data_IF_615462137845
#
_entry.id   IF_615462137845
#
_cell.length_a   1.000
_cell.length_b   1.000
_cell.length_c   1.000
_cell.angle_alpha   90.00
_cell.angle_beta   90.00
_cell.angle_gamma   90.00
#
_symmetry.space_group_name_H-M   'P 1'
#
loop_
_entity.id
_entity.type
_entity.pdbx_description
1 polymer ?
#
# COMPACT_ATOMS: atom_id res chain seq x y z
N UNK A 1 -19.32 -18.63 -13.61
CA UNK A 1 -19.19 -17.62 -13.05
C UNK A 1 -17.33 -17.69 -12.88
N UNK A 2 -16.84 -16.78 -13.18
CA UNK A 2 -15.77 -16.20 -13.36
C UNK A 2 -15.56 -15.43 -12.83
N UNK A 3 -14.53 -15.91 -11.44
CA UNK A 3 -14.24 -14.61 -10.53
C UNK A 3 -13.15 -14.11 -11.17
N UNK A 4 -13.50 -12.49 -11.27
CA UNK A 4 -12.59 -11.87 -12.34
C UNK A 4 -11.19 -11.67 -11.29
N UNK A 5 -10.17 -12.18 -12.19
CA UNK A 5 -8.80 -11.80 -12.06
C UNK A 5 -8.36 -10.39 -11.27
N UNK A 6 -9.26 -9.72 -11.54
CA UNK A 6 -9.22 -8.09 -11.06
C UNK A 6 -9.77 -8.07 -9.31
N UNK A 7 -10.41 -8.69 -8.63
CA UNK A 7 -10.92 -9.13 -7.63
C UNK A 7 -9.62 -9.71 -6.51
N UNK A 8 -9.05 -11.04 -7.36
CA UNK A 8 -7.43 -11.57 -6.75
C UNK A 8 -6.44 -10.34 -6.88
N UNK A 9 -6.34 -9.24 -7.91
CA UNK A 9 -4.88 -8.75 -8.04
C UNK A 9 -5.43 -7.38 -6.71
N UNK A 10 -6.32 -6.81 -6.53
CA UNK A 10 -7.11 -5.87 -5.14
C UNK A 10 -6.63 -6.55 -4.12
N UNK A 11 -7.23 -7.90 -4.15
CA UNK A 11 -6.73 -8.32 -2.87
C UNK A 11 -5.30 -8.81 -3.07
N UNK A 12 -4.72 -9.26 -3.71
CA UNK A 12 -3.05 -9.32 -3.67
C UNK A 12 -2.50 -7.77 -3.19
N UNK A 13 -2.69 -7.16 -3.70
CA UNK A 13 -2.42 -5.76 -4.09
C UNK A 13 -2.58 -5.06 -2.44
N UNK A 14 -4.11 -5.42 -1.76
CA UNK A 14 -4.34 -4.70 -0.48
C UNK A 14 -3.66 -5.78 0.81
N UNK A 15 -3.02 -7.19 0.34
CA UNK A 15 -2.48 -8.49 0.82
C UNK A 15 -0.89 -7.74 1.43
N UNK A 16 -0.24 -7.37 -0.29
CA UNK A 16 0.85 -6.37 -0.05
C UNK A 16 1.32 -5.24 0.55
N UNK A 17 0.19 -4.60 0.57
CA UNK A 17 0.19 -3.16 1.42
C UNK A 17 0.04 -2.57 2.50
N UNK A 18 -0.75 -4.26 3.17
CA UNK A 18 -0.68 -4.26 4.32
C UNK A 18 0.38 -4.79 5.40
N UNK A 19 1.42 -5.28 4.92
CA UNK A 19 2.01 -5.95 5.55
C UNK A 19 3.21 -5.26 5.48
N UNK A 20 3.29 -4.27 4.59
CA UNK A 20 5.00 -3.46 4.12
C UNK A 20 5.30 -2.34 5.34
N UNK A 21 4.40 -1.53 5.22
CA UNK A 21 4.30 -0.28 5.63
C UNK A 21 3.51 0.29 6.75
N UNK A 22 3.07 -0.36 7.73
CA UNK A 22 2.22 -0.22 8.95
C UNK A 22 2.72 -1.21 10.08
N UNK A 23 3.40 0.19 10.88
CA UNK A 23 4.13 0.26 12.12
C UNK A 23 4.96 -1.74 11.87
N UNK A 24 6.07 -1.83 11.44
CA UNK A 24 7.02 -2.96 11.46
C UNK A 24 6.43 -3.45 13.02
N UNK A 25 5.64 -4.12 12.83
CA UNK A 25 6.12 -5.72 13.82
C UNK A 25 6.64 -6.72 13.74
N UNK A 26 7.84 -7.12 14.75
CA UNK A 26 8.82 -7.63 14.50
C UNK A 26 7.63 -9.20 13.42
N UNK A 27 8.45 -9.52 12.75
CA UNK A 27 7.87 -11.05 12.05
C UNK A 27 7.80 -12.20 12.60
N UNK A 28 8.45 -12.58 13.50
CA UNK A 28 8.51 -13.28 14.51
C UNK A 28 8.55 -13.23 15.82
N UNK A 29 8.02 -14.23 16.55
CA UNK A 29 8.17 -14.35 18.39
C UNK A 29 9.25 -14.48 18.56
N UNK A 30 10.21 -14.00 18.10
CA UNK A 30 11.63 -14.16 18.00
C UNK A 30 12.19 -13.01 18.84
N UNK A 31 12.89 -12.79 19.79
CA UNK A 31 13.65 -11.66 19.94
C UNK A 31 14.26 -11.43 19.19
N UNK A 32 14.39 -9.61 18.89
CA UNK A 32 14.97 -9.03 17.52
C UNK A 32 15.55 -8.03 18.28
N UNK A 33 16.55 -7.60 17.65
CA UNK A 33 17.15 -6.01 17.87
C UNK A 33 16.97 -5.36 16.58
N UNK A 34 16.51 -4.07 17.17
CA UNK A 34 16.31 -2.64 15.89
C UNK A 34 17.35 -2.27 15.72
N UNK A 35 17.69 -2.14 14.54
CA UNK A 35 18.92 -1.57 13.91
C UNK A 35 18.47 -0.35 12.72
N UNK A 36 19.23 0.76 12.64
CA UNK A 36 19.13 1.63 11.99
C UNK A 36 20.10 1.66 11.11
N UNK A 37 19.90 2.01 9.73
CA UNK A 37 20.93 1.94 8.51
C UNK A 37 21.13 2.82 8.21
N UNK A 38 19.99 3.75 8.21
CA UNK A 38 19.71 5.38 7.90
C UNK A 38 20.31 6.20 8.43
N UNK A 39 20.55 8.17 7.99
CA UNK A 39 20.71 8.84 9.03
C UNK A 39 19.44 9.01 10.24
N UNK A 40 20.03 10.31 10.93
CA UNK A 40 18.74 10.95 11.75
C UNK A 40 17.18 11.29 11.13
N UNK A 41 17.52 12.25 9.51
CA UNK A 41 16.29 12.18 8.77
C UNK A 41 15.71 11.41 8.39
N UNK A 42 16.37 10.47 7.72
CA UNK A 42 15.98 9.23 6.79
C UNK A 42 16.02 7.64 7.60
N UNK A 43 14.94 7.37 8.55
CA UNK A 43 15.43 6.33 9.09
C UNK A 43 14.77 5.01 8.32
N UNK A 44 16.38 3.88 8.39
CA UNK A 44 15.89 3.20 7.79
C UNK A 44 15.98 1.72 8.48
N UNK A 45 15.34 1.50 9.19
CA UNK A 45 15.05 0.51 10.26
C UNK A 45 14.80 -1.15 9.78
N UNK A 46 15.68 -1.69 10.21
CA UNK A 46 15.66 -3.31 10.12
C UNK A 46 15.46 -3.89 11.62
N UNK A 47 14.95 -4.98 11.39
CA UNK A 47 14.86 -5.71 12.72
C UNK A 47 15.94 -6.99 12.65
N UNK A 48 16.49 -7.70 13.57
CA UNK A 48 17.48 -8.25 13.23
C UNK A 48 17.71 -9.58 14.59
N UNK A 49 17.29 -10.64 14.46
CA UNK A 49 17.68 -12.03 15.65
C UNK A 49 18.48 -11.56 16.75
N UNK A 50 17.96 -11.71 17.91
CA UNK A 50 19.21 -12.04 18.81
C UNK A 50 20.01 -12.67 18.89
N UNK A 51 19.75 -14.50 17.90
CA UNK A 51 20.25 -15.50 18.16
C UNK A 51 21.44 -15.60 17.31
N UNK A 52 21.72 -14.53 16.15
CA UNK A 52 23.14 -14.23 15.71
C UNK A 52 24.14 -13.74 16.43
N UNK A 53 24.88 -14.26 16.14
CA UNK A 53 26.45 -14.09 17.05
C UNK A 53 26.77 -12.83 16.10
N UNK A 54 27.38 -11.90 17.12
CA UNK A 54 27.66 -10.40 16.83
C UNK A 54 28.68 -10.31 15.48
N UNK A 55 28.94 -11.37 15.08
CA UNK A 55 30.26 -11.24 14.00
C UNK A 55 28.99 -11.71 12.51
N UNK A 56 27.64 -12.14 12.86
CA UNK A 56 26.65 -12.46 11.78
C UNK A 56 25.91 -11.02 11.40
N UNK A 57 25.77 -10.22 12.53
CA UNK A 57 24.81 -9.32 13.24
C UNK A 57 25.81 -8.09 11.91
N UNK A 58 26.59 -8.17 12.29
CA UNK A 58 28.14 -7.07 11.19
C UNK A 58 27.99 -7.51 9.97
N UNK A 59 28.19 -8.97 9.57
CA UNK A 59 27.73 -9.02 8.25
C UNK A 59 26.75 -8.72 7.94
N UNK A 60 25.49 -9.23 7.99
CA UNK A 60 24.40 -8.44 7.50
C UNK A 60 24.03 -7.62 7.56
N UNK A 61 24.60 -6.53 8.36
CA UNK A 61 24.35 -5.13 8.38
C UNK A 61 24.97 -4.37 6.71
N UNK A 62 26.36 -4.79 7.37
CA UNK A 62 26.81 -4.50 6.10
C UNK A 62 26.57 -4.97 4.58
N UNK A 63 26.01 -6.04 4.73
CA UNK A 63 25.18 -6.44 3.38
C UNK A 63 24.23 -5.66 2.95
N UNK A 64 23.37 -5.43 3.83
CA UNK A 64 21.72 -4.77 3.43
C UNK A 64 22.15 -3.08 3.37
N UNK A 65 23.35 -2.62 3.63
CA UNK A 65 23.40 -1.38 3.78
C UNK A 65 24.15 -1.51 2.12
N UNK A 66 25.18 -2.16 1.50
CA UNK A 66 25.80 -2.34 0.21
C UNK A 66 24.58 -2.37 -0.85
N UNK A 67 22.85 -2.92 -0.60
CA UNK A 67 22.19 -2.95 -1.10
C UNK A 67 21.18 -2.67 -0.92
N UNK A 68 20.95 -1.37 0.05
CA UNK A 68 20.39 -0.11 0.51
C UNK A 68 18.91 0.27 -0.17
N UNK A 69 19.52 0.44 -1.68
CA UNK A 69 19.25 1.00 -2.73
C UNK A 69 17.71 0.00 -2.98
N UNK A 70 18.05 -1.00 -2.92
CA UNK A 70 17.34 -2.22 -3.42
C UNK A 70 15.94 -2.26 -2.50
N UNK A 71 15.90 -2.05 -1.47
CA UNK A 71 14.65 -1.90 -0.31
C UNK A 71 13.95 -1.34 -0.75
N UNK A 72 12.53 -0.79 -0.79
CA UNK A 72 11.61 0.19 -0.38
C UNK A 72 11.96 0.45 1.03
N UNK A 73 11.57 1.42 1.45
CA UNK A 73 11.78 2.15 2.90
C UNK A 73 10.46 2.81 3.22
N UNK A 74 10.03 3.84 2.53
CA UNK A 74 9.04 4.64 2.66
C UNK A 74 8.05 4.51 1.41
N UNK A 75 6.31 4.90 0.87
CA UNK A 75 6.17 4.39 0.04
C UNK A 75 6.77 5.37 -1.36
N UNK A 76 7.25 6.39 -1.19
CA UNK A 76 8.14 7.29 -2.00
C UNK A 76 8.77 6.35 -2.81
N UNK A 77 9.75 5.95 -2.07
CA UNK A 77 10.87 4.54 -2.87
C UNK A 77 10.18 3.28 -3.60
N UNK A 78 8.55 3.38 -3.66
CA UNK A 78 7.70 2.87 -4.40
C UNK A 78 7.81 3.61 -5.54
N UNK A 79 7.97 3.47 -6.84
CA UNK A 79 8.15 3.67 -8.24
C UNK A 79 7.12 2.24 -8.43
N UNK A 80 6.38 3.04 -9.40
CA UNK A 80 5.51 1.96 -10.50
C UNK A 80 6.25 1.87 -11.47
N UNK A 81 5.77 0.57 -11.93
CA UNK A 81 6.28 0.15 -13.13
C UNK A 81 6.26 1.31 -14.46
N UNK A 82 7.36 0.86 -15.49
CA UNK A 82 7.29 2.03 -16.80
C UNK A 82 6.16 1.32 -17.32
N UNK A 83 5.19 1.49 -17.96
CA UNK A 83 3.89 1.64 -18.75
C UNK A 83 4.50 0.47 -20.14
N UNK A 84 5.50 0.71 -20.21
CA UNK A 84 6.18 0.23 -21.51
C UNK A 84 6.31 -1.11 -21.03
N UNK A 85 6.97 -1.44 -19.26
CA UNK A 85 7.04 -2.56 -19.67
C UNK A 85 5.65 -3.64 -18.47
N UNK A 86 4.95 -3.13 -18.51
CA UNK A 86 3.77 -3.87 -17.89
C UNK A 86 2.70 -2.72 -17.52
N UNK A 87 1.47 -2.91 -18.27
CA UNK A 87 0.04 -1.81 -17.79
C UNK A 87 -0.83 -2.67 -17.23
N UNK A 88 -1.68 -2.43 -16.49
CA UNK A 88 -3.13 -3.12 -16.80
C UNK A 88 -4.74 -2.03 -17.35
N UNK A 89 -5.17 -3.12 -18.23
CA UNK A 89 -6.00 -2.19 -19.06
C UNK A 89 -7.33 -2.87 -17.90
N UNK A 90 -8.57 -2.21 -17.40
CA UNK A 90 -9.42 -2.22 -16.96
C UNK A 90 -10.46 -2.78 -18.08
N UNK A 91 -10.44 -4.15 -18.21
CA UNK A 91 -11.42 -5.26 -19.47
C UNK A 91 -13.09 -4.26 -19.21
N UNK A 92 -13.61 -2.94 -19.47
CA UNK A 92 -14.61 -2.78 -19.38
C UNK A 92 -15.11 -3.03 -20.59
N UNK A 93 -16.09 -3.44 -21.10
CA UNK A 93 -17.91 -4.01 -21.90
C UNK A 93 -17.34 -2.40 -22.95
N UNK A 94 -17.24 -1.72 -23.89
CA UNK A 94 -17.27 -0.70 -24.80
C UNK A 94 -18.77 -0.29 -24.56
N UNK A 95 -20.31 -0.91 -24.79
CA UNK A 95 -21.07 -0.98 -24.54
C UNK A 95 -22.09 -0.38 -23.26
N UNK A 96 -20.72 -0.61 -21.94
CA UNK A 96 -21.30 -0.14 -20.95
C UNK A 96 -21.38 1.68 -20.50
N UNK A 97 -22.10 1.83 -19.87
CA UNK A 97 -22.46 3.48 -19.96
C UNK A 97 -21.56 3.61 -18.77
N UNK A 98 -20.81 4.84 -18.38
CA UNK A 98 -20.16 5.33 -17.03
C UNK A 98 -21.15 5.58 -16.24
N UNK A 99 -20.88 5.01 -15.20
CA UNK A 99 -21.57 5.37 -13.80
C UNK A 99 -21.22 6.09 -12.37
N UNK A 100 -21.54 7.49 -12.03
CA UNK A 100 -21.31 8.50 -10.94
C UNK A 100 -22.27 7.62 -10.02
N UNK A 101 -21.44 7.25 -9.11
CA UNK A 101 -21.78 6.51 -7.72
C UNK A 101 -22.19 8.17 -7.29
N UNK A 102 -23.62 8.24 -6.16
CA UNK A 102 -23.63 9.27 -5.36
C UNK A 102 -22.71 9.13 -3.97
N UNK A 103 -22.08 9.79 -3.72
CA UNK A 103 -20.80 9.87 -2.32
C UNK A 103 -22.07 9.68 -1.44
N UNK A 104 -21.02 9.04 -0.92
CA UNK A 104 -21.97 7.99 0.84
C UNK A 104 -21.15 9.64 1.94
N UNK A 105 -21.77 9.49 3.33
CA UNK A 105 -21.42 10.24 4.07
C UNK A 105 -21.40 9.83 5.02
N UNK A 106 -20.05 9.93 5.75
CA UNK A 106 -19.36 9.24 6.69
C UNK A 106 -19.28 10.11 7.77
N UNK A 107 -19.10 9.80 9.02
CA UNK A 107 -18.98 9.65 10.43
C UNK A 107 -17.54 10.94 10.22
N UNK A 108 -17.51 12.21 10.86
CA UNK A 108 -15.80 13.20 10.78
C UNK A 108 -15.19 11.95 11.31
N UNK A 109 -14.78 11.58 12.20
CA UNK A 109 -13.76 10.54 12.40
C UNK A 109 -13.40 9.35 11.14
N UNK A 110 -14.08 9.30 10.50
CA UNK A 110 -13.66 8.10 9.24
C UNK A 110 -13.49 8.97 8.25
N UNK A 111 -14.00 10.19 8.13
CA UNK A 111 -13.47 11.05 7.20
C UNK A 111 -11.98 11.87 7.24
N UNK A 112 -11.89 11.33 8.00
CA UNK A 112 -10.51 12.42 8.43
C UNK A 112 -9.31 11.10 8.35
N UNK A 113 -9.51 9.97 8.48
CA UNK A 113 -8.95 9.02 8.39
C UNK A 113 -8.92 8.68 7.03
N UNK A 114 -9.88 8.47 6.17
CA UNK A 114 -10.06 8.54 4.93
C UNK A 114 -9.22 9.51 4.31
N UNK A 115 -9.16 10.84 4.74
CA UNK A 115 -8.47 12.19 3.93
C UNK A 115 -7.01 11.39 4.13
N UNK A 116 -6.65 11.46 5.65
CA UNK A 116 -5.17 11.10 5.75
C UNK A 116 -4.20 10.04 4.77
N UNK A 117 -5.15 9.41 4.40
CA UNK A 117 -4.75 7.96 3.73
C UNK A 117 -4.62 8.58 2.49
N UNK A 118 -6.10 8.93 1.97
CA UNK A 118 -6.10 9.50 0.49
C UNK A 118 -4.96 10.55 0.44
N UNK A 119 -4.72 11.40 1.45
CA UNK A 119 -3.38 12.65 0.76
C UNK A 119 -2.08 11.69 0.76
N UNK A 120 -1.57 10.37 1.87
CA UNK A 120 -0.43 9.62 1.69
C UNK A 120 -0.49 9.10 0.48
N UNK A 121 -1.61 8.70 -0.59
CA UNK A 121 -1.49 7.79 -1.90
C UNK A 121 -0.88 9.09 -3.05
N UNK A 122 -1.68 10.39 -2.54
CA UNK A 122 -0.93 11.34 -3.48
C UNK A 122 -0.16 11.94 -3.26
N UNK A 123 0.19 12.40 -2.09
CA UNK A 123 1.70 12.23 -1.80
C UNK A 123 2.96 11.59 -1.96
N UNK A 124 2.46 10.44 -2.77
CA UNK A 124 3.37 9.49 -2.82
C UNK A 124 3.21 8.76 -4.72
N UNK A 125 2.62 9.88 -5.72
CA UNK A 125 2.21 9.69 -6.22
C UNK A 125 1.52 8.51 -6.93
N UNK A 126 0.80 7.82 -6.14
CA UNK A 126 -0.14 6.70 -6.57
C UNK A 126 -1.62 6.89 -7.04
N UNK A 127 -1.90 8.01 -6.48
CA UNK A 127 -2.94 8.68 -7.38
C UNK A 127 -2.77 10.32 -7.34
N UNK A 128 -3.91 10.78 -8.60
CA UNK A 128 -3.79 12.36 -8.92
C UNK A 128 -5.20 12.64 -8.89
N UNK A 129 -5.67 13.91 -8.61
CA UNK A 129 -6.81 14.41 -8.98
C UNK A 129 -7.40 13.97 -10.22
N UNK A 130 -9.02 13.83 -10.68
CA UNK A 130 -9.20 13.89 -11.90
C UNK A 130 -9.91 14.92 -11.80
N UNK A 131 -10.73 15.55 -12.70
CA UNK A 131 -11.28 17.02 -12.21
C UNK A 131 -12.51 16.73 -13.11
N UNK A 132 -13.07 16.08 -14.12
CA UNK A 132 -14.14 15.76 -14.80
C UNK A 132 -13.98 13.87 -15.13
N UNK A 133 -13.98 13.32 -14.13
CA UNK A 133 -14.11 11.49 -14.02
C UNK A 133 -15.15 11.10 -14.38
N UNK A 134 -15.62 10.36 -15.59
CA UNK A 134 -16.78 9.73 -16.19
C UNK A 134 -16.90 8.64 -15.29
N UNK A 135 -16.23 7.64 -15.17
CA UNK A 135 -16.76 6.97 -14.03
C UNK A 135 -16.73 7.39 -12.24
N UNK A 136 -17.46 7.67 -11.91
CA UNK A 136 -16.66 8.00 -10.01
C UNK A 136 -17.38 6.45 -9.14
N UNK A 137 -16.73 6.38 -8.26
CA UNK A 137 -17.11 5.45 -7.25
C UNK A 137 -16.81 5.35 -5.92
N UNK A 138 -17.37 5.15 -5.33
CA UNK A 138 -17.91 5.03 -3.79
C UNK A 138 -16.21 4.50 -2.97
N UNK A 139 -16.12 5.41 -2.02
CA UNK A 139 -14.64 4.98 -0.79
C UNK A 139 -15.69 4.05 -0.24
N UNK A 140 -14.76 2.99 0.24
CA UNK A 140 -15.52 1.80 1.37
C UNK A 140 -14.68 1.74 2.63
N UNK A 141 -14.80 2.60 4.01
CA UNK A 141 -13.99 2.42 4.53
C UNK A 141 -13.97 1.17 5.58
N UNK A 142 -12.85 0.19 5.43
CA UNK A 142 -13.02 -1.52 5.98
C UNK A 142 -11.97 -1.02 6.99
N UNK A 143 -12.36 -1.53 9.05
CA UNK A 143 -11.72 -1.48 10.18
C UNK A 143 -10.58 -2.66 10.21
N UNK A 144 -9.64 -2.90 10.28
CA UNK A 144 -8.74 -3.76 10.46
C UNK A 144 -8.42 -4.17 12.24
N UNK A 145 -8.04 -5.46 12.12
CA UNK A 145 -8.35 -5.66 13.70
C UNK A 145 -7.11 -4.79 14.44
N UNK A 146 -6.08 -4.20 13.54
CA UNK A 146 -5.59 -2.91 14.78
C UNK A 146 -5.97 -1.50 14.92
N UNK A 147 -7.94 -1.73 14.33
CA UNK A 147 -8.44 0.18 14.26
C UNK A 147 -8.18 0.34 13.28
N UNK A 148 -7.24 0.22 12.75
CA UNK A 148 -6.48 1.47 11.40
C UNK A 148 -7.80 1.41 10.62
N UNK A 149 -8.04 1.99 9.38
CA UNK A 149 -9.22 2.21 8.74
C UNK A 149 -8.20 2.19 7.00
N UNK A 150 -8.99 1.11 6.75
CA UNK A 150 -8.08 0.95 5.08
C UNK A 150 -9.68 1.34 4.16
N UNK A 151 -9.01 2.17 3.28
CA UNK A 151 -9.65 2.31 2.06
C UNK A 151 -10.18 1.55 1.09
N UNK A 152 -11.26 1.22 0.57
CA UNK A 152 -11.77 0.55 -0.29
C UNK A 152 -12.65 1.07 -1.48
N UNK A 153 -12.29 0.95 -2.62
CA UNK A 153 -13.15 1.43 -3.92
C UNK A 153 -14.22 -0.05 -3.94
N UNK A 154 -15.58 1.10 -4.29
CA UNK A 154 -16.63 0.19 -4.84
C UNK A 154 -16.89 -0.10 -6.41
N UNK A 155 -16.45 -1.05 -6.98
CA UNK A 155 -16.42 -1.25 -8.49
C UNK A 155 -17.24 -2.10 -8.70
N UNK A 156 -18.36 -1.89 -7.96
CA UNK A 156 -19.32 -3.13 -8.70
C UNK A 156 -19.87 -2.49 -9.85
N UNK A 157 -19.89 -1.48 -10.05
CA UNK A 157 -20.49 -0.60 -11.49
C UNK A 157 -19.58 -0.73 -12.80
N UNK A 158 -18.60 -1.16 -12.13
CA UNK A 158 -17.43 -0.77 -13.02
C UNK A 158 -17.56 -2.67 -13.42
N UNK A 159 -17.61 -3.65 -12.87
CA UNK A 159 -18.02 -5.17 -13.15
C UNK A 159 -18.84 -5.89 -13.74
N UNK A 160 -19.97 -5.17 -13.70
CA UNK A 160 -21.02 -5.49 -14.56
C UNK A 160 -20.95 -5.30 -16.03
#
# INVERSE_FOLDING_TARGET
MIQSDTDLWIKHLNTLWDVRFDQREPPTEDKVTQSNLGDEANLKTIFISENLSPLEKEDLISLVREYIDVFTWNYEDMHGLDLQVAMHHLNINSDAKPVKQQQRRFYPEIMEAIQSEVKKLIDSDFIREEQRPDWVANIVPVTKKNRKIRVCIDFRDLNE
#
